data_IF_042821187764
#
_entry.id   IF_042821187764
#
_cell.length_a   1.000
_cell.length_b   1.000
_cell.length_c   1.000
_cell.angle_alpha   90.00
_cell.angle_beta   90.00
_cell.angle_gamma   90.00
#
_symmetry.space_group_name_H-M   'P 1'
#
loop_
_entity.id
_entity.type
_entity.pdbx_description
1 polymer ?
#
# COMPACT_ATOMS: atom_id res chain seq x y z
N UNK A 1 -49.30 34.73 3.65
CA UNK A 1 -47.90 34.04 3.07
C UNK A 1 -47.64 32.75 3.65
N UNK A 2 -48.29 31.57 2.69
CA UNK A 2 -47.77 30.04 3.33
C UNK A 2 -46.80 30.24 3.75
N UNK A 3 -46.34 29.92 4.99
CA UNK A 3 -45.25 29.16 5.65
C UNK A 3 -45.19 27.18 5.27
N UNK A 4 -43.65 27.75 4.28
CA UNK A 4 -42.92 26.53 3.89
C UNK A 4 -42.84 25.55 4.47
N UNK A 5 -43.02 24.01 4.30
CA UNK A 5 -43.23 22.91 5.44
C UNK A 5 -42.02 22.55 5.89
N UNK A 6 -41.40 21.83 6.29
CA UNK A 6 -40.24 21.30 7.04
C UNK A 6 -39.45 20.42 5.19
N UNK A 7 -40.08 20.11 4.85
CA UNK A 7 -39.90 19.15 3.36
C UNK A 7 -39.54 19.97 2.23
N UNK A 8 -40.43 20.90 2.12
CA UNK A 8 -40.32 22.03 0.89
C UNK A 8 -38.73 22.37 1.30
N UNK A 9 -38.93 23.08 2.31
CA UNK A 9 -37.15 23.54 2.84
C UNK A 9 -36.09 23.03 2.76
N UNK A 10 -36.31 21.62 2.38
CA UNK A 10 -35.06 20.54 2.58
C UNK A 10 -35.11 20.48 1.31
N UNK A 11 -36.31 20.56 0.22
CA UNK A 11 -36.45 19.95 -1.02
C UNK A 11 -35.47 21.52 -2.23
N UNK A 12 -35.92 22.67 -1.62
CA UNK A 12 -35.57 23.56 -1.84
C UNK A 12 -33.50 23.99 -2.10
N UNK A 13 -33.34 23.40 -0.45
CA UNK A 13 -31.69 23.24 -0.27
C UNK A 13 -31.17 22.62 -1.22
N UNK A 14 -31.54 21.60 -1.14
CA UNK A 14 -30.93 20.20 -2.41
C UNK A 14 -31.10 20.79 -3.52
N UNK A 15 -32.32 21.78 -3.62
CA UNK A 15 -32.09 21.79 -5.44
C UNK A 15 -31.03 22.96 -5.70
N UNK A 16 -30.99 23.65 -4.81
CA UNK A 16 -29.82 25.26 -5.10
C UNK A 16 -28.43 24.61 -5.01
N UNK A 17 -28.11 23.47 -3.96
CA UNK A 17 -26.76 22.89 -3.99
C UNK A 17 -26.76 22.09 -5.44
N UNK A 18 -27.61 21.11 -6.02
CA UNK A 18 -27.11 20.95 -7.36
C UNK A 18 -26.95 21.68 -8.36
N UNK A 19 -28.34 22.51 -8.10
CA UNK A 19 -27.91 23.98 -9.08
C UNK A 19 -26.60 24.53 -9.54
N UNK A 20 -25.53 25.06 -8.21
CA UNK A 20 -24.62 24.98 -8.00
C UNK A 20 -23.80 24.28 -8.66
N UNK A 21 -23.58 23.06 -7.92
CA UNK A 21 -22.47 22.14 -8.53
C UNK A 21 -22.82 21.92 -10.40
N UNK A 22 -23.68 21.86 -10.80
CA UNK A 22 -23.80 21.80 -11.96
C UNK A 22 -23.36 22.82 -12.86
N UNK A 23 -23.38 24.00 -12.04
CA UNK A 23 -22.42 25.62 -12.76
C UNK A 23 -21.54 25.41 -12.76
N UNK A 24 -20.86 24.68 -11.90
CA UNK A 24 -19.01 25.30 -11.61
C UNK A 24 -18.48 24.17 -11.66
N UNK A 25 -19.42 22.29 -11.08
CA UNK A 25 -18.06 21.68 -11.45
C UNK A 25 -18.67 20.72 -12.48
N UNK A 26 -19.75 20.86 -12.90
CA UNK A 26 -20.05 19.90 -14.69
C UNK A 26 -19.80 20.77 -15.72
N UNK A 27 -19.00 20.55 -16.35
CA UNK A 27 -18.72 21.31 -17.68
C UNK A 27 -19.79 21.27 -18.72
N UNK A 28 -20.09 20.19 -19.07
CA UNK A 28 -21.26 19.87 -19.84
C UNK A 28 -22.66 19.90 -19.43
N UNK A 29 -22.94 20.51 -18.30
CA UNK A 29 -24.07 21.38 -17.59
C UNK A 29 -24.88 19.95 -17.14
N UNK A 30 -26.44 20.59 -17.00
CA UNK A 30 -27.14 18.89 -17.05
C UNK A 30 -27.43 17.72 -18.26
N UNK A 31 -27.12 18.42 -19.80
CA UNK A 31 -26.82 17.03 -20.14
C UNK A 31 -25.92 16.11 -19.89
N UNK A 32 -24.73 16.51 -20.11
CA UNK A 32 -23.46 15.61 -19.32
C UNK A 32 -24.21 14.94 -18.04
N UNK A 33 -24.82 14.93 -16.94
CA UNK A 33 -25.30 14.85 -16.11
C UNK A 33 -26.28 14.23 -15.77
N UNK A 34 -27.35 14.37 -17.16
CA UNK A 34 -28.41 13.29 -17.41
C UNK A 34 -28.32 12.61 -17.92
N UNK A 35 -26.95 12.26 -19.49
CA UNK A 35 -27.12 11.71 -20.19
C UNK A 35 -26.01 10.42 -19.51
N UNK A 36 -24.78 10.99 -19.43
CA UNK A 36 -23.12 10.78 -19.29
C UNK A 36 -23.22 9.57 -17.56
N UNK A 37 -24.00 10.88 -16.71
CA UNK A 37 -23.80 10.13 -15.43
C UNK A 37 -25.19 9.79 -14.51
N UNK A 38 -26.51 9.88 -14.94
CA UNK A 38 -27.19 9.07 -14.93
C UNK A 38 -27.90 8.10 -15.38
N UNK A 39 -26.98 8.35 -16.70
CA UNK A 39 -27.29 7.17 -17.89
C UNK A 39 -29.42 7.14 -18.65
N UNK A 40 -29.91 8.62 -18.44
CA UNK A 40 -31.27 9.49 -19.04
C UNK A 40 -30.89 9.33 -20.22
N UNK A 41 -32.01 8.67 -21.40
CA UNK A 41 -31.90 9.32 -22.26
C UNK A 41 -32.53 11.13 -22.82
N UNK A 42 -33.26 11.95 -21.62
CA UNK A 42 -33.06 13.13 -22.15
C UNK A 42 -32.73 13.78 -20.73
N UNK A 43 -32.27 15.12 -20.70
CA UNK A 43 -31.67 15.86 -19.64
C UNK A 43 -33.05 16.81 -18.92
N UNK A 44 -34.66 16.11 -19.51
CA UNK A 44 -35.70 16.48 -18.89
C UNK A 44 -35.61 16.33 -17.28
N UNK A 45 -35.21 15.41 -16.38
CA UNK A 45 -35.17 14.57 -15.65
C UNK A 45 -34.59 15.58 -14.84
N UNK A 46 -33.23 15.83 -15.32
CA UNK A 46 -32.62 16.44 -14.24
C UNK A 46 -32.48 18.21 -14.38
N UNK A 47 -33.26 18.82 -15.53
CA UNK A 47 -34.15 19.72 -15.42
C UNK A 47 -34.94 20.12 -14.55
N UNK A 48 -35.74 18.81 -14.13
CA UNK A 48 -37.11 18.79 -13.16
C UNK A 48 -36.13 18.68 -11.96
N UNK A 49 -35.36 18.20 -11.68
CA UNK A 49 -34.45 17.64 -10.01
C UNK A 49 -34.05 19.41 -10.01
N UNK A 50 -33.66 20.11 -11.39
CA UNK A 50 -32.87 21.74 -10.51
C UNK A 50 -34.50 22.91 -10.93
N UNK A 51 -35.06 22.50 -10.67
CA UNK A 51 -36.51 23.36 -10.36
C UNK A 51 -36.84 23.63 -9.20
N UNK A 52 -37.39 24.97 -8.98
CA UNK A 52 -37.93 25.09 -7.58
C UNK A 52 -39.17 25.18 -7.39
N UNK A 53 -40.36 24.57 -8.15
CA UNK A 53 -41.45 24.13 -8.10
C UNK A 53 -41.92 22.96 -6.93
N UNK A 54 -42.78 23.45 -6.32
CA UNK A 54 -43.12 22.64 -5.31
C UNK A 54 -43.51 21.13 -5.21
N UNK A 55 -44.10 20.94 -6.82
CA UNK A 55 -44.05 19.36 -6.99
C UNK A 55 -42.98 18.73 -7.80
N UNK A 56 -41.64 19.29 -7.73
CA UNK A 56 -40.47 18.88 -8.34
C UNK A 56 -40.06 17.43 -7.81
N UNK A 57 -39.32 16.68 -8.32
CA UNK A 57 -38.72 15.73 -7.99
C UNK A 57 -37.22 16.17 -7.37
N UNK A 58 -36.70 15.95 -6.18
CA UNK A 58 -35.47 16.55 -5.61
C UNK A 58 -34.75 15.29 -5.81
N UNK A 59 -33.41 15.38 -5.79
CA UNK A 59 -32.00 14.80 -5.96
C UNK A 59 -32.63 13.50 -4.60
N UNK A 60 -32.40 12.31 -5.35
CA UNK A 60 -31.71 10.75 -4.86
C UNK A 60 -30.50 10.32 -4.29
N UNK A 61 -30.60 9.63 -3.11
CA UNK A 61 -29.55 9.01 -2.55
C UNK A 61 -28.42 8.46 -4.29
N UNK A 62 -29.43 7.46 -5.21
CA UNK A 62 -28.43 7.28 -5.92
C UNK A 62 -27.46 8.20 -7.11
N UNK A 63 -28.51 9.71 -6.77
CA UNK A 63 -27.75 10.78 -8.28
C UNK A 63 -26.60 11.15 -7.13
N UNK A 64 -26.81 11.26 -5.80
CA UNK A 64 -25.91 11.75 -4.91
C UNK A 64 -23.80 10.95 -5.11
N UNK A 65 -24.51 9.40 -5.15
CA UNK A 65 -23.75 8.70 -5.44
C UNK A 65 -22.64 8.61 -7.09
N UNK A 66 -23.83 8.59 -7.73
CA UNK A 66 -23.34 9.01 -8.83
C UNK A 66 -22.52 10.11 -9.40
N UNK A 67 -22.82 11.25 -8.90
CA UNK A 67 -22.15 12.52 -8.86
C UNK A 67 -20.50 12.67 -8.06
N UNK A 68 -20.56 11.59 -6.85
CA UNK A 68 -19.40 11.83 -6.33
C UNK A 68 -18.22 10.84 -7.05
N UNK A 69 -19.25 9.69 -7.55
CA UNK A 69 -18.43 8.77 -8.30
C UNK A 69 -17.19 9.71 -9.61
N UNK A 70 -18.19 10.18 -9.84
CA UNK A 70 -17.69 10.81 -11.40
C UNK A 70 -16.98 12.23 -11.40
N UNK A 71 -17.61 13.15 -10.72
CA UNK A 71 -17.00 14.64 -10.24
C UNK A 71 -16.53 14.81 -9.16
N UNK A 72 -15.81 13.65 -8.63
CA UNK A 72 -15.64 13.27 -7.11
C UNK A 72 -16.11 14.66 -5.81
N UNK A 73 -17.28 14.59 -5.84
CA UNK A 73 -18.07 15.48 -5.01
C UNK A 73 -18.45 14.71 -4.01
N UNK A 74 -18.18 15.18 -2.54
CA UNK A 74 -18.66 14.25 -0.87
C UNK A 74 -20.01 14.47 -1.00
N UNK A 75 -20.81 13.03 -0.57
CA UNK A 75 -21.95 12.57 -0.44
C UNK A 75 -22.17 13.70 1.09
N UNK A 76 -21.06 14.63 1.84
CA UNK A 76 -21.68 15.37 2.79
C UNK A 76 -21.94 16.65 2.53
N UNK A 77 -21.68 17.04 1.41
CA UNK A 77 -22.19 18.46 0.46
C UNK A 77 -24.31 18.24 0.62
N UNK A 78 -24.84 17.34 0.92
CA UNK A 78 -25.92 16.57 0.63
C UNK A 78 -26.77 17.17 1.81
N UNK A 79 -25.99 16.92 2.89
CA UNK A 79 -26.48 17.00 4.74
C UNK A 79 -27.51 17.95 4.47
N UNK A 80 -28.29 17.95 5.08
CA UNK A 80 -29.64 18.99 5.48
C UNK A 80 -29.16 19.80 6.65
N UNK A 81 -28.14 19.57 7.30
CA UNK A 81 -27.56 20.22 8.34
C UNK A 81 -26.75 21.35 7.69
N UNK A 82 -26.13 21.13 6.77
CA UNK A 82 -25.54 22.17 5.83
C UNK A 82 -26.30 23.32 5.08
N UNK A 83 -26.25 24.19 5.94
CA UNK A 83 -26.65 25.57 5.04
C UNK A 83 -25.99 25.54 3.69
N UNK A 84 -27.26 26.37 2.37
CA UNK A 84 -26.15 26.55 1.51
C UNK A 84 -25.68 27.60 1.65
N UNK A 85 -24.10 27.50 1.19
CA UNK A 85 -23.40 28.72 1.43
C UNK A 85 -21.81 28.19 0.34
N UNK A 86 -21.59 28.64 -0.45
CA UNK A 86 -20.72 28.53 -1.48
C UNK A 86 -19.19 28.23 -1.86
N UNK A 87 -18.79 29.25 -0.76
CA UNK A 87 -17.48 29.07 0.08
C UNK A 87 -17.43 27.83 0.80
N UNK A 88 -18.39 27.56 1.89
CA UNK A 88 -18.11 26.30 2.70
C UNK A 88 -18.26 24.99 1.83
N UNK A 89 -19.55 25.42 0.16
CA UNK A 89 -19.35 23.61 -0.34
C UNK A 89 -17.89 24.08 -0.99
N UNK A 90 -17.70 24.89 -1.81
CA UNK A 90 -15.85 24.45 -2.26
C UNK A 90 -15.09 23.95 -1.10
N UNK A 91 -15.03 24.46 -0.05
CA UNK A 91 -14.26 24.28 0.85
C UNK A 91 -14.15 22.46 1.27
N UNK A 92 -14.94 21.89 1.41
CA UNK A 92 -15.25 20.67 1.73
C UNK A 92 -15.19 19.96 0.21
N UNK A 93 -15.44 20.16 -1.09
CA UNK A 93 -15.17 19.38 -2.26
C UNK A 93 -13.51 20.14 -2.51
N UNK A 94 -12.88 20.49 -1.76
CA UNK A 94 -11.66 20.81 -2.16
C UNK A 94 -10.57 20.22 -1.14
N UNK A 95 -10.96 19.92 -0.03
CA UNK A 95 -10.76 18.74 0.89
C UNK A 95 -10.66 17.45 0.58
N UNK A 96 -11.67 17.45 0.06
CA UNK A 96 -12.32 16.07 -0.08
C UNK A 96 -11.42 15.42 -1.45
N UNK A 97 -11.69 16.50 -2.44
CA UNK A 97 -10.35 15.74 -3.30
C UNK A 97 -8.96 16.16 -3.37
N UNK A 98 -8.33 16.57 -2.16
CA UNK A 98 -7.29 16.29 -1.90
C UNK A 98 -6.75 15.04 -1.03
N UNK A 99 -8.17 14.56 -0.38
CA UNK A 99 -7.95 13.92 0.41
C UNK A 99 -7.78 12.45 -0.50
N UNK A 100 -8.21 12.62 -1.86
CA UNK A 100 -8.81 11.46 -2.82
C UNK A 100 -7.34 11.57 -3.33
N UNK A 101 -7.09 13.07 -3.67
CA UNK A 101 -5.37 12.79 -4.07
C UNK A 101 -4.45 12.34 -3.86
N UNK A 102 -3.91 12.98 -1.84
CA UNK A 102 -3.71 12.38 -1.19
C UNK A 102 -3.32 10.86 -1.07
N UNK A 103 -4.62 10.52 -1.31
CA UNK A 103 -4.54 8.50 -1.01
C UNK A 103 -3.81 7.91 -2.32
N UNK A 104 -4.26 8.83 -3.78
CA UNK A 104 -3.61 8.40 -5.31
C UNK A 104 -2.10 8.85 -5.09
N UNK A 105 -1.50 10.08 -4.10
CA UNK A 105 -0.73 10.28 -4.46
C UNK A 105 0.61 9.61 -3.29
N UNK A 106 -0.52 8.93 -2.06
CA UNK A 106 0.29 7.55 -1.61
C UNK A 106 0.54 6.23 -2.33
N UNK A 107 -0.33 6.30 -3.19
CA UNK A 107 -0.31 5.04 -4.97
C UNK A 107 0.43 5.94 -5.39
N UNK A 108 0.86 7.00 -5.61
CA UNK A 108 1.75 7.33 -6.77
C UNK A 108 3.02 7.39 -5.71
N UNK A 109 3.24 7.75 -4.85
CA UNK A 109 4.50 7.96 -4.30
C UNK A 109 5.16 6.16 -3.24
N UNK A 110 4.31 5.59 -3.62
CA UNK A 110 4.64 3.80 -3.44
C UNK A 110 5.23 3.31 -4.81
N UNK A 111 4.75 4.01 -5.67
CA UNK A 111 5.02 3.65 -7.48
C UNK A 111 6.30 4.11 -7.53
N UNK A 112 6.97 5.40 -6.45
CA UNK A 112 8.28 6.06 -6.55
C UNK A 112 8.90 5.59 -5.72
N UNK A 113 9.06 4.52 -4.39
CA UNK A 113 9.20 4.44 -3.68
C UNK A 113 10.21 2.57 -4.80
N UNK A 114 9.21 2.05 -5.34
CA UNK A 114 9.55 0.70 -6.50
C UNK A 114 9.38 1.16 -7.54
N UNK A 115 10.44 1.82 -8.17
CA UNK A 115 10.19 2.33 -9.67
C UNK A 115 11.28 0.66 -10.22
N UNK A 116 10.37 0.43 -11.26
CA UNK A 116 11.04 0.13 -12.91
C UNK A 116 11.94 0.50 -13.08
N UNK A 117 12.97 -0.31 -12.78
CA UNK A 117 14.85 -0.17 -13.29
C UNK A 117 15.55 -1.36 -13.73
N UNK A 118 15.18 -1.28 -15.35
CA UNK A 118 15.42 -2.52 -15.55
C UNK A 118 17.25 -2.98 -15.84
N UNK A 119 17.68 -1.67 -15.49
CA UNK A 119 19.50 -2.08 -15.60
C UNK A 119 20.06 -2.91 -14.13
N UNK A 120 19.32 -2.36 -13.09
CA UNK A 120 19.61 -2.47 -12.00
C UNK A 120 18.77 -4.31 -12.10
N UNK A 121 17.68 -4.84 -12.37
CA UNK A 121 17.27 -5.88 -12.69
C UNK A 121 17.73 -6.61 -13.38
N UNK A 122 18.66 -6.24 -14.87
CA UNK A 122 19.32 -7.40 -15.86
C UNK A 122 20.46 -7.52 -14.53
N UNK A 123 21.31 -6.59 -13.72
CA UNK A 123 21.92 -7.23 -13.00
C UNK A 123 21.81 -7.88 -11.96
N UNK A 124 20.69 -8.06 -11.18
CA UNK A 124 20.07 -8.88 -9.85
C UNK A 124 19.62 -9.98 -10.69
N UNK A 125 18.77 -10.43 -11.59
CA UNK A 125 18.28 -11.53 -11.84
C UNK A 125 18.96 -12.57 -12.06
N UNK A 126 18.42 -13.93 -12.38
CA UNK A 126 19.34 -15.24 -12.20
C UNK A 126 19.90 -15.40 -10.60
N UNK A 127 21.12 -16.82 -10.74
CA UNK A 127 21.52 -17.27 -9.76
C UNK A 127 22.07 -16.71 -8.72
N UNK A 128 21.74 -16.38 -7.32
CA UNK A 128 22.72 -15.80 -6.49
C UNK A 128 22.89 -16.89 -5.14
N UNK A 129 24.46 -16.79 -4.25
CA UNK A 129 24.36 -17.63 -3.09
C UNK A 129 24.04 -16.75 -2.07
N UNK A 130 23.61 -17.04 -1.12
CA UNK A 130 23.45 -16.41 0.20
C UNK A 130 23.87 -16.75 1.12
N UNK A 131 24.65 -16.46 1.80
CA UNK A 131 25.43 -16.86 3.12
C UNK A 131 24.78 -15.81 4.22
N UNK A 132 24.64 -16.41 5.09
CA UNK A 132 24.31 -16.05 7.22
C UNK A 132 24.87 -17.33 7.65
N UNK A 133 24.13 -16.82 8.99
CA UNK A 133 24.89 -17.36 9.91
C UNK A 133 22.87 -18.44 10.42
N UNK A 134 22.61 -19.78 10.83
CA UNK A 134 21.13 -20.08 10.95
C UNK A 134 20.84 -19.42 11.88
N UNK A 135 19.33 -19.41 11.93
CA UNK A 135 18.59 -18.79 12.88
C UNK A 135 18.94 -20.07 13.98
N UNK A 136 18.58 -21.08 13.64
CA UNK A 136 18.57 -22.58 14.65
C UNK A 136 19.72 -22.97 14.59
N UNK A 137 20.35 -23.08 16.03
CA UNK A 137 21.64 -23.45 16.32
C UNK A 137 21.35 -24.90 16.39
N UNK A 138 20.56 -25.72 16.51
CA UNK A 138 20.40 -27.07 15.63
C UNK A 138 20.82 -27.26 14.01
N UNK A 139 20.43 -26.52 13.17
CA UNK A 139 20.85 -26.48 11.83
C UNK A 139 22.48 -26.09 11.75
N UNK A 140 23.07 -25.46 12.60
CA UNK A 140 24.60 -24.76 12.08
C UNK A 140 25.19 -26.32 12.25
N UNK A 141 25.00 -27.16 12.88
CA UNK A 141 25.65 -28.67 13.08
C UNK A 141 25.31 -29.26 11.88
N UNK A 142 24.85 -29.18 11.25
CA UNK A 142 23.98 -29.72 9.75
C UNK A 142 24.76 -28.99 8.80
N UNK A 143 25.23 -27.44 8.43
CA UNK A 143 25.72 -27.32 7.53
C UNK A 143 26.94 -25.85 7.92
N UNK A 144 27.69 -27.35 8.43
CA UNK A 144 28.94 -26.84 8.91
C UNK A 144 29.22 -24.87 9.71
N UNK A 145 27.83 -24.80 10.40
CA UNK A 145 27.52 -23.65 10.86
C UNK A 145 27.44 -22.42 10.19
N UNK A 146 27.03 -22.43 8.82
CA UNK A 146 26.82 -21.56 8.11
C UNK A 146 25.60 -22.00 6.93
N UNK A 147 24.57 -21.01 6.64
CA UNK A 147 23.73 -21.56 5.22
C UNK A 147 24.30 -20.73 4.37
N UNK A 148 24.31 -21.69 2.96
CA UNK A 148 24.31 -21.56 1.92
C UNK A 148 23.37 -21.63 0.91
N UNK A 149 22.54 -20.86 0.82
CA UNK A 149 21.27 -20.98 0.07
C UNK A 149 21.15 -20.18 -1.26
N UNK A 150 21.10 -21.26 -2.11
CA UNK A 150 20.47 -20.83 -3.63
C UNK A 150 19.66 -19.72 -3.80
N UNK A 151 19.76 -18.90 -4.70
CA UNK A 151 18.09 -17.60 -4.78
C UNK A 151 18.24 -17.88 -5.91
N UNK A 152 16.86 -18.12 -6.53
CA UNK A 152 16.96 -17.46 -8.22
C UNK A 152 15.83 -16.32 -8.07
N UNK A 153 16.61 -15.48 -9.02
CA UNK A 153 15.80 -14.03 -9.43
C UNK A 153 15.35 -13.99 -10.61
N UNK A 154 13.54 -14.73 -10.80
CA UNK A 154 13.28 -14.76 -12.37
C UNK A 154 13.05 -13.42 -13.09
N UNK A 155 12.88 -13.49 -14.38
CA UNK A 155 12.11 -12.67 -15.31
C UNK A 155 11.06 -11.91 -14.99
N UNK A 156 10.01 -12.48 -14.35
CA UNK A 156 8.96 -11.46 -13.87
C UNK A 156 9.22 -11.22 -12.43
N UNK A 157 10.31 -11.09 -11.73
CA UNK A 157 11.02 -10.95 -10.30
C UNK A 157 10.26 -11.69 -9.47
N UNK A 158 9.98 -12.71 -9.79
CA UNK A 158 9.86 -13.89 -8.53
C UNK A 158 11.57 -14.56 -8.22
N UNK A 159 11.36 -14.11 -6.97
CA UNK A 159 12.48 -14.96 -6.18
C UNK A 159 11.83 -16.06 -5.34
N UNK A 160 13.12 -17.03 -5.70
CA UNK A 160 12.69 -18.49 -4.96
C UNK A 160 14.04 -19.12 -4.82
N UNK A 161 14.16 -19.69 -3.20
CA UNK A 161 15.55 -20.06 -3.02
C UNK A 161 15.09 -21.83 -2.78
N UNK A 162 16.52 -21.97 -2.69
CA UNK A 162 16.22 -23.85 -2.50
C UNK A 162 16.26 -24.43 -1.97
N UNK A 163 15.47 -24.23 -0.83
CA UNK A 163 13.97 -24.45 0.14
C UNK A 163 12.66 -24.21 -0.34
N UNK A 164 12.60 -23.79 -1.04
CA UNK A 164 11.19 -23.31 -2.40
C UNK A 164 10.28 -22.09 -1.42
N UNK A 165 11.00 -21.63 -0.76
CA UNK A 165 10.51 -20.54 -0.09
C UNK A 165 11.03 -18.87 -0.98
N UNK A 166 9.46 -18.62 -1.47
CA UNK A 166 9.17 -17.88 -2.80
C UNK A 166 8.48 -16.30 -2.46
N UNK A 167 8.77 -15.36 -3.24
CA UNK A 167 8.32 -14.15 -3.20
C UNK A 167 8.80 -13.25 -4.22
N UNK A 168 9.02 -12.04 -3.95
CA UNK A 168 8.99 -10.97 -4.97
C UNK A 168 10.28 -10.05 -4.61
N UNK A 169 10.90 -9.57 -5.39
CA UNK A 169 12.01 -8.57 -5.72
C UNK A 169 11.05 -7.28 -5.70
N UNK A 170 11.43 -6.00 -5.23
CA UNK A 170 11.00 -4.82 -4.93
C UNK A 170 11.84 -3.92 -5.24
N UNK A 171 12.13 -3.62 -6.53
CA UNK A 171 13.54 -2.40 -6.53
C UNK A 171 13.24 -1.18 -6.32
N UNK A 172 13.83 -0.39 -5.54
CA UNK A 172 13.91 1.15 -4.87
C UNK A 172 15.22 1.82 -5.74
N UNK A 173 15.17 3.57 -5.16
CA UNK A 173 15.71 3.93 -5.87
C UNK A 173 17.44 3.77 -5.54
N UNK A 174 17.43 3.96 -4.35
CA UNK A 174 19.07 3.84 -3.17
C UNK A 174 18.57 1.88 -2.98
N UNK A 175 18.01 0.98 -2.12
CA UNK A 175 17.66 0.39 -1.83
C UNK A 175 16.47 -0.74 -2.18
N UNK A 176 16.66 -1.78 -2.38
CA UNK A 176 15.37 -2.74 -2.78
C UNK A 176 15.48 -3.64 -1.79
N UNK A 177 14.36 -4.20 -1.84
CA UNK A 177 13.95 -5.30 -0.72
C UNK A 177 12.94 -6.47 -1.74
N UNK A 178 13.60 -7.80 -1.10
CA UNK A 178 12.92 -9.41 -1.29
C UNK A 178 12.12 -9.07 -0.33
N UNK A 179 10.90 -10.39 -0.62
CA UNK A 179 9.61 -10.35 0.65
C UNK A 179 9.32 -11.93 0.10
N UNK A 180 9.77 -12.67 1.17
CA UNK A 180 9.56 -14.21 0.84
C UNK A 180 8.92 -15.19 1.85
N UNK A 181 7.69 -15.36 1.38
CA UNK A 181 6.98 -16.78 2.22
C UNK A 181 7.91 -17.91 2.09
N UNK A 182 7.93 -18.35 3.83
CA UNK A 182 8.13 -19.74 4.04
C UNK A 182 7.44 -20.64 3.50
N UNK A 183 7.79 -22.10 2.85
CA UNK A 183 7.05 -22.88 2.25
C UNK A 183 6.29 -23.64 3.37
N UNK A 184 7.39 -23.89 4.89
CA UNK A 184 6.64 -24.69 5.43
C UNK A 184 5.86 -24.06 6.56
N UNK A 185 6.15 -22.86 6.83
CA UNK A 185 5.46 -22.06 7.84
C UNK A 185 4.76 -20.89 7.76
N UNK A 186 4.27 -20.36 6.50
CA UNK A 186 4.12 -19.14 5.76
C UNK A 186 4.44 -17.87 6.64
N UNK A 187 5.97 -17.97 7.10
CA UNK A 187 6.25 -16.92 8.17
C UNK A 187 7.00 -16.00 6.42
N UNK A 188 7.03 -14.78 6.76
CA UNK A 188 7.56 -13.85 6.24
C UNK A 188 8.67 -13.72 6.59
N UNK A 189 9.50 -13.35 5.47
CA UNK A 189 11.20 -12.80 5.43
C UNK A 189 11.34 -11.71 4.89
N UNK A 190 11.77 -10.35 5.16
CA UNK A 190 11.86 -9.52 4.31
C UNK A 190 13.53 -9.30 4.46
N UNK A 191 14.22 -9.02 3.39
CA UNK A 191 15.26 -9.40 2.86
C UNK A 191 15.97 -7.74 2.13
N UNK A 192 16.00 -6.85 2.97
CA UNK A 192 17.08 -5.30 2.49
C UNK A 192 18.37 -5.23 2.21
N UNK A 193 18.44 -5.00 1.33
CA UNK A 193 19.78 -4.16 0.75
C UNK A 193 20.29 -3.01 -0.16
N UNK A 194 21.24 -2.82 -0.25
CA UNK A 194 21.65 -1.47 -1.25
C UNK A 194 22.07 -1.69 -2.60
N UNK A 195 21.15 -1.19 -3.67
CA UNK A 195 21.28 -1.25 -4.60
C UNK A 195 22.82 -1.06 -4.97
N UNK A 196 24.04 0.31 -4.35
CA UNK A 196 25.22 0.64 -4.70
C UNK A 196 25.96 -0.67 -5.04
N UNK A 197 25.80 -1.51 -3.84
CA UNK A 197 26.70 -2.81 -3.74
C UNK A 197 26.67 -3.63 -4.81
N UNK A 198 25.26 -3.91 -5.61
CA UNK A 198 24.88 -5.11 -6.62
C UNK A 198 25.54 -5.13 -7.93
N UNK A 199 26.25 -4.15 -8.27
CA UNK A 199 27.32 -4.13 -9.49
C UNK A 199 28.92 -4.97 -9.24
N UNK A 200 29.10 -5.18 -7.91
CA UNK A 200 30.14 -5.95 -7.63
C UNK A 200 30.12 -6.92 -7.39
N UNK A 201 28.83 -7.83 -8.07
CA UNK A 201 28.52 -9.34 -8.06
C UNK A 201 28.70 -9.94 -6.79
N UNK A 202 28.60 -8.80 -5.67
CA UNK A 202 28.54 -9.53 -4.41
C UNK A 202 27.66 -8.28 -3.57
N UNK A 203 27.00 -8.21 -2.63
CA UNK A 203 26.22 -7.68 -2.13
C UNK A 203 25.86 -7.76 -0.30
N UNK A 204 25.91 -7.00 0.35
CA UNK A 204 25.48 -7.47 2.02
C UNK A 204 23.84 -7.16 1.89
N UNK A 205 23.10 -7.87 2.74
CA UNK A 205 21.97 -7.54 3.03
C UNK A 205 21.17 -7.43 4.71
N UNK A 206 20.62 -7.26 4.76
CA UNK A 206 19.64 -7.47 6.09
C UNK A 206 18.61 -8.29 6.11
N UNK A 207 18.40 -9.27 6.87
CA UNK A 207 17.01 -9.89 6.62
C UNK A 207 16.49 -10.07 8.62
N UNK A 208 15.11 -9.36 8.11
CA UNK A 208 14.35 -9.77 8.99
C UNK A 208 13.40 -11.23 8.92
N UNK A 209 13.29 -11.84 9.94
CA UNK A 209 12.34 -13.39 10.10
C UNK A 209 12.09 -13.53 11.26
N UNK A 210 11.35 -14.72 11.39
CA UNK A 210 11.22 -15.27 12.40
C UNK A 210 12.12 -16.52 12.94
N UNK A 211 12.60 -16.45 14.19
CA UNK A 211 13.57 -17.70 14.83
C UNK A 211 12.58 -19.33 14.33
N UNK A 212 13.47 -19.45 13.76
CA UNK A 212 12.40 -21.34 12.95
C UNK A 212 11.61 -21.89 14.13
N UNK A 213 10.40 -21.69 13.87
CA UNK A 213 9.39 -22.59 14.21
C UNK A 213 9.09 -22.09 15.99
N UNK A 214 9.45 -20.35 15.85
CA UNK A 214 9.03 -19.66 17.21
C UNK A 214 8.28 -17.88 16.49
N UNK A 215 7.70 -17.69 17.67
CA UNK A 215 7.25 -16.30 17.01
C UNK A 215 8.14 -15.05 17.43
N UNK A 216 10.01 -15.72 17.61
CA UNK A 216 10.83 -14.98 17.81
C UNK A 216 11.49 -14.03 17.09
N UNK A 217 11.29 -12.61 16.77
CA UNK A 217 11.97 -12.13 15.59
C UNK A 217 13.60 -11.91 15.77
N UNK A 218 14.03 -12.22 14.97
CA UNK A 218 15.16 -12.11 14.41
C UNK A 218 15.96 -11.23 13.42
N UNK A 219 17.11 -9.92 13.74
CA UNK A 219 17.74 -9.57 12.50
C UNK A 219 18.93 -10.17 11.95
N UNK A 220 19.43 -10.54 11.12
CA UNK A 220 20.61 -11.10 10.53
C UNK A 220 21.35 -10.27 9.07
N UNK A 221 22.76 -10.29 9.48
CA UNK A 221 23.08 -9.65 8.41
C UNK A 221 23.74 -11.05 7.35
N UNK A 222 24.12 -10.78 6.45
CA UNK A 222 24.22 -11.96 5.59
C UNK A 222 24.77 -10.97 4.17
N UNK A 223 24.98 -12.08 3.13
CA UNK A 223 25.82 -11.24 2.02
C UNK A 223 25.40 -12.27 0.66
N UNK A 224 25.03 -11.67 -0.39
CA UNK A 224 24.85 -12.50 -1.76
C UNK A 224 26.03 -12.25 -2.34
N UNK A 225 26.64 -13.18 -3.21
CA UNK A 225 27.12 -13.20 -4.60
C UNK A 225 27.33 -14.38 -5.64
N UNK A 226 27.56 -13.60 -6.52
CA UNK A 226 27.23 -14.81 -7.81
C UNK A 226 28.20 -16.13 -7.78
N UNK A 227 29.62 -15.78 -7.20
CA UNK A 227 30.66 -16.43 -7.11
C UNK A 227 30.26 -17.65 -5.33
N UNK A 228 29.92 -19.18 -6.00
CA UNK A 228 30.28 -19.93 -4.63
C UNK A 228 31.14 -20.18 -3.45
N UNK A 229 30.73 -19.61 -2.43
CA UNK A 229 31.90 -19.63 -1.51
C UNK A 229 31.91 -21.11 -0.60
N UNK A 230 33.15 -21.29 -0.23
CA UNK A 230 33.35 -22.60 1.17
C UNK A 230 32.37 -21.73 2.16
N UNK A 231 32.23 -22.93 3.37
CA UNK A 231 31.73 -22.60 4.50
C UNK A 231 32.54 -21.24 4.94
N UNK A 232 33.79 -22.19 4.90
CA UNK A 232 35.12 -21.44 5.64
C UNK A 232 35.15 -19.97 5.13
N UNK A 233 35.29 -19.62 3.92
CA UNK A 233 35.66 -18.39 3.59
C UNK A 233 34.09 -17.80 3.17
N UNK A 234 33.42 -18.09 3.53
CA UNK A 234 31.84 -17.33 3.93
C UNK A 234 31.83 -16.64 5.44
N UNK A 235 32.49 -17.68 6.51
CA UNK A 235 33.09 -17.19 7.88
C UNK A 235 33.89 -15.84 7.77
N UNK A 236 35.06 -16.39 7.14
CA UNK A 236 35.79 -15.07 7.10
C UNK A 236 34.99 -14.14 6.52
N UNK A 237 33.97 -13.98 5.57
CA UNK A 237 33.67 -12.76 4.99
C UNK A 237 32.66 -12.27 6.12
N UNK A 238 32.10 -13.49 6.82
CA UNK A 238 31.11 -12.36 7.55
C UNK A 238 31.52 -12.91 9.16
N UNK A 239 32.78 -12.80 9.76
CA UNK A 239 32.78 -12.55 11.17
C UNK A 239 32.48 -13.22 11.86
N UNK A 240 32.29 -12.60 13.28
CA UNK A 240 31.44 -13.42 14.41
C UNK A 240 30.40 -13.88 14.16
N UNK A 241 30.05 -14.60 14.90
CA UNK A 241 28.10 -14.62 14.78
C UNK A 241 27.52 -13.24 15.42
N UNK A 242 28.16 -13.36 16.63
CA UNK A 242 27.09 -12.59 17.47
C UNK A 242 28.02 -11.01 16.97
N UNK A 243 27.78 -10.56 16.11
CA UNK A 243 28.24 -9.30 15.27
C UNK A 243 27.33 -8.97 14.27
N UNK A 244 27.00 -10.31 13.68
CA UNK A 244 26.06 -10.20 12.08
C UNK A 244 24.50 -10.91 12.70
N UNK A 245 24.59 -11.19 13.68
CA UNK A 245 23.03 -12.17 14.35
C UNK A 245 22.44 -10.83 15.89
N UNK A 246 21.20 -10.82 15.55
CA UNK A 246 20.87 -10.17 16.73
C UNK A 246 19.41 -10.73 16.95
N UNK A 247 19.62 -11.57 17.95
CA UNK A 247 18.17 -12.01 18.69
C UNK A 247 17.36 -10.94 19.22
N UNK A 248 15.85 -11.19 19.53
CA UNK A 248 15.35 -10.61 20.22
C UNK A 248 15.09 -11.29 22.12
N UNK A 249 15.50 -10.34 22.79
CA UNK A 249 15.87 -10.69 24.44
C UNK A 249 14.36 -11.37 24.80
N UNK A 250 14.47 -12.53 25.32
CA UNK A 250 13.37 -13.07 25.82
C UNK A 250 13.09 -12.43 27.51
N UNK A 251 13.69 -11.53 28.00
CA UNK A 251 13.33 -10.48 29.06
C UNK A 251 12.34 -9.85 28.62
N UNK A 252 12.90 -9.24 27.43
CA UNK A 252 11.97 -7.77 26.84
C UNK A 252 10.29 -8.39 26.64
N UNK A 253 10.15 -9.89 26.23
CA UNK A 253 9.29 -10.35 26.30
C UNK A 253 8.07 -10.50 27.59
N UNK A 254 9.54 -11.09 29.00
CA UNK A 254 8.68 -11.20 30.06
C UNK A 254 8.14 -9.74 30.22
N UNK A 255 8.96 -8.67 30.18
CA UNK A 255 8.50 -7.33 30.47
C UNK A 255 7.71 -7.09 30.26
N UNK A 256 7.04 -7.28 28.77
CA UNK A 256 6.06 -7.33 28.04
C UNK A 256 4.64 -7.50 28.88
N UNK A 257 5.08 -8.72 28.82
CA UNK A 257 3.91 -9.52 29.91
C UNK A 257 3.65 -9.17 30.90
N UNK A 258 4.19 -8.74 31.68
CA UNK A 258 3.93 -7.91 32.76
C UNK A 258 3.60 -6.50 33.04
N UNK A 259 3.62 -6.08 32.01
CA UNK A 259 2.55 -4.71 31.27
C UNK A 259 1.47 -4.71 30.83
N UNK A 260 1.33 -5.95 30.59
CA UNK A 260 -0.50 -6.53 30.46
C UNK A 260 -0.61 -6.78 28.86
N UNK A 261 0.80 -6.54 28.13
CA UNK A 261 0.39 -7.04 26.70
C UNK A 261 0.77 -8.43 26.35
N UNK A 262 -0.65 -8.59 25.82
CA UNK A 262 -0.54 -10.10 26.19
C UNK A 262 0.16 -10.77 24.56
N UNK A 263 0.95 -11.67 24.46
CA UNK A 263 1.88 -11.91 23.29
C UNK A 263 0.55 -12.75 22.47
N UNK A 264 0.35 -12.28 21.22
CA UNK A 264 -0.79 -13.04 20.40
C UNK A 264 -0.04 -14.31 20.22
#
# INVERSE_FOLDING_TARGET
>A
MNRKTKTELQNDLLTKKLNYIIDEYIDGGKEELSVKTFGYERQNTVTNLCSYKPKSQTIKKIHMESIEKHYRIPLSIWNYSLPFDEEKINIIIEEYRTSLNRGALSFKEQDKIFQKNQKLFNKLKGVWYAYLYPSNPLSANKTEGIWIVETTIYEDYRVVDWWGNAGYLKLGKNESLIIKESYENDDLTVIRFSNRHVPFKHFRFTIISNQNNTTHEMVNFGFYSRKKYSPQEAKDILGEMNRVQLKLDLEFEKRLTKQGVVPF
#
